data_IF_294665385294
#
_entry.id   IF_294665385294
#
_cell.length_a   1.000
_cell.length_b   1.000
_cell.length_c   1.000
_cell.angle_alpha   90.00
_cell.angle_beta   90.00
_cell.angle_gamma   90.00
#
_symmetry.space_group_name_H-M   'P 1'
#
loop_
_entity.id
_entity.type
_entity.pdbx_description
1 polymer ?
#
# COMPACT_ATOMS: atom_id res chain seq x y z
N UNK A 1 -33.91 1.95 -2.44
CA UNK A 1 -32.29 2.48 -2.21
C UNK A 1 -31.52 1.97 -3.08
N UNK A 2 -31.09 2.78 -4.02
CA UNK A 2 -29.95 2.07 -5.00
C UNK A 2 -28.58 2.00 -4.19
N UNK A 3 -28.13 1.43 -3.75
CA UNK A 3 -27.08 0.47 -3.45
C UNK A 3 -25.29 0.48 -4.41
N UNK A 4 -24.20 1.26 -3.92
CA UNK A 4 -22.75 0.84 -4.80
C UNK A 4 -22.13 -0.18 -3.95
N UNK A 5 -21.28 -0.99 -4.62
CA UNK A 5 -20.59 -1.79 -4.79
C UNK A 5 -19.12 -1.57 -4.92
N UNK A 6 -17.69 -1.87 -4.14
CA UNK A 6 -16.85 -2.12 -4.92
C UNK A 6 -16.34 -3.58 -4.58
N UNK A 7 -15.75 -4.16 -5.25
CA UNK A 7 -15.18 -5.60 -5.44
C UNK A 7 -13.32 -5.51 -5.18
N UNK A 8 -12.80 -5.96 -4.14
CA UNK A 8 -11.49 -5.73 -3.83
C UNK A 8 -10.74 -7.53 -3.48
N UNK A 9 -9.88 -7.54 -4.18
CA UNK A 9 -9.29 -8.75 -4.17
C UNK A 9 -7.15 -8.53 -4.61
N UNK A 10 -6.76 -7.53 -3.36
CA UNK A 10 -5.57 -7.29 -3.67
C UNK A 10 -4.39 -7.10 -2.29
N UNK A 11 -3.32 -6.84 -2.01
CA UNK A 11 -2.81 -6.41 -1.66
C UNK A 11 -2.67 -5.14 -0.33
N UNK A 12 -2.45 -4.96 0.66
CA UNK A 12 -2.65 -3.50 1.57
C UNK A 12 -2.13 -2.65 0.54
N UNK A 13 -0.67 -2.70 -0.12
CA UNK A 13 -0.56 -1.26 -0.65
C UNK A 13 -1.72 -1.07 -1.63
N UNK A 14 -2.37 -1.73 -2.46
CA UNK A 14 -3.15 -1.39 -3.62
C UNK A 14 -4.50 -0.89 -2.39
N UNK A 15 -4.75 -1.47 -1.52
CA UNK A 15 -5.92 -0.70 -0.96
C UNK A 15 -5.46 0.00 -0.39
N UNK A 16 -4.60 1.09 -0.17
CA UNK A 16 -4.21 2.31 0.63
C UNK A 16 -4.92 3.11 -0.73
N UNK A 17 -3.91 2.71 -2.16
CA UNK A 17 -3.79 3.59 -3.50
C UNK A 17 -5.53 3.39 -4.31
N UNK A 18 -5.93 2.71 -3.67
CA UNK A 18 -7.43 2.69 -4.35
C UNK A 18 -8.01 3.10 -3.38
N UNK A 19 -7.85 4.09 -2.19
CA UNK A 19 -8.88 4.73 -1.38
C UNK A 19 -9.29 5.92 -2.09
N UNK A 20 -8.37 6.82 -2.68
CA UNK A 20 -9.26 8.02 -3.63
C UNK A 20 -10.15 7.64 -4.17
N UNK A 21 -9.75 6.64 -5.13
CA UNK A 21 -11.09 6.39 -5.95
C UNK A 21 -12.36 5.58 -5.30
N UNK A 22 -12.00 4.68 -4.15
CA UNK A 22 -13.22 4.23 -3.05
C UNK A 22 -14.16 5.58 -3.00
N UNK A 23 -13.09 6.35 -2.35
CA UNK A 23 -14.04 7.85 -1.70
C UNK A 23 -14.73 8.28 -2.93
N UNK A 24 -14.10 8.25 -4.10
CA UNK A 24 -14.36 9.47 -4.92
C UNK A 24 -16.34 8.53 -5.47
N UNK A 25 -15.97 7.19 -5.77
CA UNK A 25 -17.20 6.20 -6.21
C UNK A 25 -18.23 6.40 -4.74
N UNK A 26 -17.50 6.56 -3.24
CA UNK A 26 -18.71 6.51 -2.76
C UNK A 26 -19.63 8.02 -2.70
N UNK A 27 -18.63 9.06 -3.06
CA UNK A 27 -19.39 10.52 -3.24
C UNK A 27 -20.64 10.63 -3.91
N UNK A 28 -20.25 9.96 -5.02
CA UNK A 28 -21.34 9.40 -6.00
C UNK A 28 -22.75 9.08 -5.60
N UNK A 29 -22.34 8.38 -4.47
CA UNK A 29 -23.42 7.48 -3.79
C UNK A 29 -24.70 8.64 -3.33
N UNK A 30 -26.10 8.50 -3.53
CA UNK A 30 -26.75 9.62 -2.46
C UNK A 30 -26.63 9.25 -0.59
N UNK A 31 -26.09 7.97 -0.89
CA UNK A 31 -25.54 7.62 0.86
C UNK A 31 -24.26 8.22 1.29
N UNK A 32 -23.51 8.76 0.15
CA UNK A 32 -21.95 8.92 0.36
C UNK A 32 -21.43 8.04 1.23
N UNK A 33 -21.67 6.50 0.79
CA UNK A 33 -21.32 5.14 1.07
C UNK A 33 -21.44 3.79 0.38
N UNK A 34 -20.32 3.08 0.70
CA UNK A 34 -20.56 2.35 -0.52
C UNK A 34 -20.04 0.65 0.54
N UNK A 35 -20.60 -0.37 -0.03
CA UNK A 35 -20.49 -1.47 0.17
C UNK A 35 -18.84 -1.89 -0.34
N UNK A 36 -18.18 -3.22 0.55
CA UNK A 36 -17.04 -3.52 -0.18
C UNK A 36 -17.56 -5.30 -0.08
N UNK A 37 -17.22 -6.06 -1.14
CA UNK A 37 -16.97 -6.86 -1.36
C UNK A 37 -15.71 -7.80 -1.58
N UNK A 38 -15.52 -8.52 -0.88
CA UNK A 38 -14.20 -9.56 -0.39
C UNK A 38 -14.58 -10.94 -1.27
N UNK A 39 -13.48 -11.75 -1.82
CA UNK A 39 -14.23 -13.00 -2.01
C UNK A 39 -13.75 -13.89 -1.03
N UNK A 40 -15.24 -15.09 -0.83
CA UNK A 40 -15.43 -15.62 0.22
C UNK A 40 -14.15 -16.61 0.14
N UNK A 41 -13.17 -17.72 -0.59
CA UNK A 41 -12.32 -18.31 -0.47
C UNK A 41 -10.99 -17.29 -0.80
N UNK A 42 -10.98 -16.60 -0.48
CA UNK A 42 -9.83 -15.51 -0.07
C UNK A 42 -8.92 -15.77 1.05
N UNK A 43 -8.10 -17.42 0.79
CA UNK A 43 -7.45 -17.50 2.15
C UNK A 43 -6.36 -16.70 1.74
N UNK A 44 -5.65 -15.72 2.38
CA UNK A 44 -5.38 -14.90 2.27
C UNK A 44 -4.31 -14.09 3.34
N UNK A 45 -3.20 -14.70 3.96
CA UNK A 45 -2.95 -13.56 5.43
C UNK A 45 -3.16 -12.54 5.44
N UNK A 46 -3.04 -11.74 4.51
CA UNK A 46 -3.27 -10.28 4.20
C UNK A 46 -4.84 -9.82 4.45
N UNK A 47 -5.71 -10.90 4.51
CA UNK A 47 -7.16 -10.36 4.33
C UNK A 47 -7.42 -9.97 6.26
N UNK A 48 -7.05 -10.09 7.23
CA UNK A 48 -7.53 -9.65 8.37
C UNK A 48 -7.19 -8.21 8.54
N UNK A 49 -5.77 -7.87 7.84
CA UNK A 49 -5.35 -6.34 7.90
C UNK A 49 -5.95 -5.86 6.70
N UNK A 50 -6.50 -6.39 6.01
CA UNK A 50 -7.70 -5.59 4.79
C UNK A 50 -9.18 -5.21 5.45
N UNK A 51 -9.76 -6.41 6.02
CA UNK A 51 -10.76 -6.24 7.00
C UNK A 51 -10.80 -4.92 7.16
N UNK A 52 -9.59 -5.11 8.46
CA UNK A 52 -9.17 -4.05 9.61
C UNK A 52 -9.54 -2.24 8.88
N UNK A 53 -8.51 -2.63 8.08
CA UNK A 53 -8.54 -1.18 7.25
C UNK A 53 -9.93 -0.62 6.04
N UNK A 54 -10.45 -1.54 5.81
CA UNK A 54 -11.87 -1.14 5.23
C UNK A 54 -12.73 -0.96 6.08
N UNK A 55 -13.05 -1.57 7.48
CA UNK A 55 -13.97 -1.61 8.71
C UNK A 55 -13.61 0.19 9.26
N UNK A 56 -12.62 0.36 9.30
CA UNK A 56 -11.89 2.03 9.32
C UNK A 56 -12.69 2.79 8.37
N UNK A 57 -12.71 2.89 7.20
CA UNK A 57 -12.67 3.69 6.15
C UNK A 57 -14.48 4.28 6.17
N UNK A 58 -14.37 5.89 6.73
CA UNK A 58 -15.77 6.01 6.65
C UNK A 58 -16.71 6.36 5.47
N UNK A 59 -16.30 6.27 4.87
CA UNK A 59 -17.21 6.01 3.62
C UNK A 59 -18.08 4.75 2.62
N UNK A 60 -17.25 3.45 4.05
CA UNK A 60 -17.53 2.25 3.76
C UNK A 60 -18.37 1.85 4.81
N UNK A 61 -19.85 1.25 4.46
CA UNK A 61 -21.01 0.71 5.07
C UNK A 61 -20.70 -0.58 5.51
N UNK A 62 -20.68 -1.47 4.80
CA UNK A 62 -20.48 -2.72 4.91
C UNK A 62 -19.49 -3.89 3.96
N UNK A 63 -18.73 -4.42 4.65
CA UNK A 63 -18.30 -5.79 3.90
C UNK A 63 -18.87 -6.64 3.98
N UNK A 64 -19.41 -7.09 2.31
CA UNK A 64 -20.10 -8.74 1.57
C UNK A 64 -19.03 -9.24 1.53
N UNK A 65 -19.23 -10.66 1.53
CA UNK A 65 -18.60 -11.48 1.31
C UNK A 65 -19.26 -12.70 0.04
N UNK A 66 -18.09 -12.46 -1.23
CA UNK A 66 -18.55 -13.14 -2.33
C UNK A 66 -18.36 -14.96 -2.72
N UNK A 67 -19.44 -16.02 -2.98
CA UNK A 67 -20.56 -15.74 -3.18
C UNK A 67 -21.54 -15.29 -2.29
N UNK A 68 -22.03 -14.15 -2.08
CA UNK A 68 -23.52 -13.93 -1.51
C UNK A 68 -24.45 -13.01 -2.54
N UNK A 69 -25.59 -12.64 -1.79
CA UNK A 69 -26.56 -11.89 -2.02
C UNK A 69 -25.94 -10.80 -3.02
N UNK A 70 -26.03 -10.67 -4.46
CA UNK A 70 -25.66 -9.02 -5.09
C UNK A 70 -26.83 -8.13 -5.59
N UNK A 71 -27.94 -8.93 -4.69
CA UNK A 71 -29.34 -8.28 -5.49
C UNK A 71 -29.34 -6.58 -4.98
N UNK A 72 -29.93 -5.99 -5.55
CA UNK A 72 -30.15 -4.46 -5.34
C UNK A 72 -29.17 -3.62 -5.43
N UNK A 73 -27.69 -3.42 -5.44
CA UNK A 73 -26.76 -3.05 -6.34
C UNK A 73 -26.83 -2.64 -7.23
N UNK A 74 -26.96 -1.12 -8.11
CA UNK A 74 -26.62 -0.68 -8.98
C UNK A 74 -25.48 0.25 -9.59
N UNK A 75 -24.87 0.37 -8.61
CA UNK A 75 -23.12 1.01 -9.23
C UNK A 75 -22.31 -0.22 -8.71
N UNK A 76 -21.33 -0.14 -9.43
CA UNK A 76 -20.22 -1.51 -9.11
C UNK A 76 -19.09 -0.67 -9.74
N UNK A 77 -17.84 -0.94 -8.74
CA UNK A 77 -16.56 -0.72 -8.87
C UNK A 77 -15.69 -1.71 -8.70
N UNK A 78 -14.56 -1.73 -8.97
CA UNK A 78 -13.32 -3.00 -9.58
C UNK A 78 -12.16 -1.92 -9.77
N UNK A 79 -11.24 -2.00 -8.62
CA UNK A 79 -9.76 -1.33 -8.40
C UNK A 79 -8.82 -2.05 -9.14
N UNK A 80 -8.12 -1.08 -9.83
CA UNK A 80 -6.85 -1.91 -10.63
C UNK A 80 -6.28 -3.35 -9.60
N UNK A 81 -6.17 -4.08 -10.80
CA UNK A 81 -5.55 -5.48 -10.00
C UNK A 81 -6.90 -6.32 -9.32
N UNK A 82 -7.67 -5.84 -9.27
CA UNK A 82 -8.89 -6.88 -9.17
C UNK A 82 -9.65 -7.71 -10.60
N UNK A 83 -10.00 -7.12 -11.16
CA UNK A 83 -10.45 -7.23 -12.31
C UNK A 83 -10.84 -8.68 -13.11
N UNK A 84 -9.51 -9.16 -12.90
CA UNK A 84 -8.93 -10.27 -13.56
C UNK A 84 -9.64 -11.24 -12.70
N UNK A 85 -10.00 -11.13 -11.70
CA UNK A 85 -10.91 -12.14 -10.59
C UNK A 85 -12.01 -12.99 -11.29
N UNK A 86 -12.27 -14.17 -10.84
CA UNK A 86 -13.58 -14.70 -10.97
C UNK A 86 -14.77 -13.88 -10.64
N UNK A 87 -14.49 -13.11 -9.69
CA UNK A 87 -15.79 -12.56 -8.74
C UNK A 87 -15.83 -10.90 -9.62
N UNK A 88 -14.51 -10.84 -9.43
CA UNK A 88 -14.83 -9.24 -10.89
C UNK A 88 -15.59 -9.55 -12.26
N UNK A 89 -15.35 -10.35 -12.91
CA UNK A 89 -16.14 -11.18 -14.28
C UNK A 89 -17.43 -11.42 -13.91
N UNK A 90 -17.83 -12.28 -12.76
CA UNK A 90 -18.91 -12.52 -12.46
C UNK A 90 -19.89 -11.00 -12.15
N UNK A 91 -19.39 -10.21 -11.47
CA UNK A 91 -19.77 -8.39 -11.38
C UNK A 91 -20.56 -8.15 -12.57
N UNK A 92 -19.26 -8.00 -13.22
CA UNK A 92 -18.88 -7.65 -15.03
C UNK A 92 -20.25 -7.97 -15.65
N UNK A 93 -20.64 -9.71 -15.20
CA UNK A 93 -21.67 -10.11 -16.40
C UNK A 93 -22.83 -9.66 -15.83
N UNK A 94 -23.37 -9.94 -14.52
CA UNK A 94 -24.35 -9.18 -14.13
C UNK A 94 -25.06 -7.94 -14.17
N UNK A 95 -23.90 -6.61 -14.27
CA UNK A 95 -24.37 -5.40 -14.59
C UNK A 95 -24.72 -5.00 -15.60
N UNK A 96 -26.12 -5.03 -15.84
CA UNK A 96 -26.79 -4.69 -17.09
C UNK A 96 -26.46 -3.56 -17.91
N UNK A 97 -25.87 -2.66 -16.65
CA UNK A 97 -25.59 -0.85 -16.95
C UNK A 97 -24.20 -0.64 -16.97
N UNK A 98 -23.14 -1.88 -16.70
CA UNK A 98 -21.92 -1.03 -16.71
C UNK A 98 -21.10 -1.25 -17.68
N UNK A 99 -21.10 0.10 -18.06
CA UNK A 99 -19.80 0.58 -18.82
C UNK A 99 -18.57 0.41 -18.16
N UNK A 100 -18.29 -0.54 -17.46
CA UNK A 100 -17.01 -0.89 -17.06
C UNK A 100 -16.10 -1.20 -17.80
N UNK A 101 -15.70 -0.76 -18.57
CA UNK A 101 -14.49 -1.31 -19.26
C UNK A 101 -13.34 -0.42 -19.24
N UNK A 102 -12.90 -1.42 -18.26
CA UNK A 102 -10.85 -1.04 -18.54
C UNK A 102 -10.81 -0.18 -19.76
N UNK A 103 -9.93 0.39 -20.37
CA UNK A 103 -9.34 1.13 -20.83
C UNK A 103 -8.54 -0.15 -21.97
N UNK A 104 -9.20 -0.73 -22.91
CA UNK A 104 -8.69 -1.64 -23.29
C UNK A 104 -7.17 -2.22 -22.94
N UNK A 105 -6.80 -3.46 -23.11
CA UNK A 105 -5.39 -4.27 -23.26
C UNK A 105 -3.92 -3.47 -23.52
N UNK A 106 -4.35 -2.45 -24.19
CA UNK A 106 -3.49 -1.14 -24.71
C UNK A 106 -3.29 -0.36 -23.65
N UNK A 107 -3.65 0.06 -22.31
CA UNK A 107 -3.49 0.92 -21.50
C UNK A 107 -2.22 0.45 -20.79
N UNK A 108 -1.36 1.64 -20.78
CA UNK A 108 -0.02 1.71 -20.25
C UNK A 108 0.11 1.46 -19.17
N UNK A 109 -0.35 0.34 -18.03
CA UNK A 109 -0.22 0.14 -16.19
C UNK A 109 1.19 0.69 -16.05
N UNK A 110 2.28 0.50 -16.45
CA UNK A 110 3.86 1.15 -16.63
C UNK A 110 4.10 2.30 -16.02
N UNK A 111 3.14 3.19 -17.42
CA UNK A 111 3.17 4.87 -17.20
C UNK A 111 2.35 5.46 -16.42
N UNK A 112 1.63 5.04 -15.62
CA UNK A 112 0.76 5.79 -14.76
C UNK A 112 0.46 5.31 -13.14
N UNK A 113 0.73 6.11 -11.93
CA UNK A 113 -0.05 5.71 -11.09
C UNK A 113 -1.05 4.88 -10.55
N UNK A 114 -0.68 4.19 -9.65
CA UNK A 114 -2.04 3.40 -9.94
C UNK A 114 -3.25 4.17 -8.56
N UNK A 115 -2.99 4.88 -8.15
CA UNK A 115 -4.10 6.21 -8.18
C UNK A 115 -4.83 6.88 -9.17
N UNK A 116 -3.59 7.09 -10.19
CA UNK A 116 -4.29 8.22 -11.67
C UNK A 116 -5.45 6.98 -12.03
N UNK A 117 -5.07 5.42 -12.47
CA UNK A 117 -5.50 4.14 -13.20
C UNK A 117 -6.93 4.33 -12.61
N UNK A 118 -7.36 4.28 -11.21
CA UNK A 118 -8.05 3.92 -10.46
C UNK A 118 -9.07 5.11 -10.50
N UNK A 119 -8.35 6.24 -10.06
CA UNK A 119 -8.95 6.98 -10.38
C UNK A 119 -9.60 8.07 -11.98
N UNK A 120 -8.79 7.39 -12.76
CA UNK A 120 -9.83 7.56 -14.02
C UNK A 120 -11.09 6.54 -14.56
N UNK A 121 -10.87 5.67 -13.97
CA UNK A 121 -12.19 4.72 -14.25
C UNK A 121 -12.68 5.06 -13.32
N UNK A 122 -13.71 6.02 -12.10
CA UNK A 122 -14.49 6.33 -11.43
C UNK A 122 -14.81 7.66 -11.91
N UNK A 123 -13.81 8.87 -12.63
CA UNK A 123 -14.29 9.59 -13.40
C UNK A 123 -14.85 9.26 -15.12
N UNK A 124 -14.59 8.01 -15.48
CA UNK A 124 -15.78 7.55 -16.70
C UNK A 124 -16.65 6.92 -15.81
N UNK A 125 -17.29 6.85 -14.89
CA UNK A 125 -18.35 6.31 -14.45
C UNK A 125 -19.03 7.59 -13.88
N UNK A 126 -18.40 8.91 -13.98
CA UNK A 126 -19.06 10.82 -14.17
C UNK A 126 -18.54 11.19 -12.93
N UNK A 127 -17.54 10.86 -12.40
CA UNK A 127 -17.35 11.89 -11.29
C UNK A 127 -16.06 12.87 -11.58
N UNK A 128 -16.31 14.05 -11.48
CA UNK A 128 -15.81 15.38 -11.98
C UNK A 128 -15.07 16.03 -10.34
N UNK A 129 -15.47 15.38 -9.34
CA UNK A 129 -14.25 16.15 -8.54
C UNK A 129 -12.70 16.21 -8.61
N UNK A 130 -12.02 16.75 -7.49
CA UNK A 130 -10.61 16.48 -7.62
C UNK A 130 -10.32 14.88 -7.19
N UNK A 131 -9.35 14.61 -7.38
CA UNK A 131 -8.64 13.30 -6.94
C UNK A 131 -8.51 13.52 -5.20
N UNK A 132 -9.64 12.84 -3.97
CA UNK A 132 -8.93 12.35 -2.67
C UNK A 132 -7.79 12.05 -2.87
N UNK A 133 -7.26 12.64 -1.32
CA UNK A 133 -5.66 11.64 -1.03
C UNK A 133 -5.89 10.68 -0.35
N UNK A 134 -5.09 9.35 -1.15
CA UNK A 134 -4.99 8.35 0.28
C UNK A 134 -5.06 8.38 1.44
N UNK A 135 -6.30 7.50 2.02
CA UNK A 135 -6.45 7.53 3.34
C UNK A 135 -6.23 6.40 3.87
N UNK A 136 -5.75 6.14 5.33
CA UNK A 136 -5.45 4.82 5.70
C UNK A 136 -5.90 5.24 7.30
N UNK A 137 -7.18 4.47 7.65
CA UNK A 137 -7.13 4.82 9.35
C UNK A 137 -6.57 4.24 10.41
N UNK A 138 -6.46 4.93 11.66
CA UNK A 138 -5.96 5.00 12.22
C UNK A 138 -6.89 4.66 13.54
N UNK A 139 -6.56 2.85 14.49
CA UNK A 139 -7.29 2.62 15.42
C UNK A 139 -6.53 3.77 16.91
N UNK A 140 -7.34 3.36 17.67
CA UNK A 140 -6.22 3.29 19.57
C UNK A 140 -5.20 2.46 19.25
N UNK A 141 -3.97 2.55 19.98
CA UNK A 141 -2.79 2.02 19.68
C UNK A 141 -1.46 2.52 20.81
N UNK A 142 -0.79 1.69 21.01
CA UNK A 142 0.72 2.42 21.02
C UNK A 142 0.81 3.79 21.19
N UNK A 143 1.01 4.45 22.08
CA UNK A 143 1.75 5.50 22.36
C UNK A 143 3.35 5.92 22.13
N UNK A 144 4.17 5.79 21.64
CA UNK A 144 5.23 5.98 22.00
C UNK A 144 6.03 6.99 22.83
N UNK A 145 6.57 6.82 23.79
CA UNK A 145 7.21 7.46 24.68
C UNK A 145 8.64 7.31 24.35
N UNK A 146 9.15 7.76 23.24
CA UNK A 146 11.05 7.71 22.74
C UNK A 146 11.72 8.43 22.85
N UNK A 147 12.86 8.50 23.10
CA UNK A 147 13.74 9.65 22.70
C UNK A 147 13.54 10.17 20.98
N UNK A 148 13.88 11.59 20.86
CA UNK A 148 13.61 11.77 19.32
C UNK A 148 14.80 11.85 18.62
N UNK A 149 14.89 11.79 17.31
CA UNK A 149 14.04 11.50 16.74
C UNK A 149 13.62 10.45 16.74
N UNK A 150 12.47 9.71 16.43
CA UNK A 150 11.56 8.74 16.44
C UNK A 150 12.13 8.31 14.59
N UNK A 151 12.47 7.27 14.30
CA UNK A 151 12.74 6.53 13.35
C UNK A 151 11.95 5.18 13.11
N UNK A 152 10.92 5.24 11.88
CA UNK A 152 10.52 3.87 12.03
C UNK A 152 10.94 2.92 10.77
N UNK A 153 11.01 1.61 10.77
CA UNK A 153 11.35 0.38 9.78
C UNK A 153 11.00 -0.18 9.49
N UNK A 154 10.07 -0.29 8.28
CA UNK A 154 9.53 -1.90 7.79
C UNK A 154 10.90 -2.54 6.37
N UNK A 155 10.61 -3.44 6.60
CA UNK A 155 11.48 -4.45 5.78
C UNK A 155 10.21 -5.11 4.85
N UNK A 156 8.99 -4.86 5.16
CA UNK A 156 7.74 -5.92 4.79
C UNK A 156 7.86 -6.34 3.18
N UNK A 157 7.87 -7.34 2.92
CA UNK A 157 7.12 -7.93 1.27
C UNK A 157 6.51 -9.16 1.56
N UNK A 158 5.32 -9.59 0.94
CA UNK A 158 4.72 -10.29 1.01
C UNK A 158 5.30 -12.02 0.87
N UNK A 159 5.81 -12.64 1.90
CA UNK A 159 6.28 -13.44 2.43
C UNK A 159 6.77 -14.96 0.94
N UNK A 160 5.43 -14.77 0.27
CA UNK A 160 6.45 -16.02 -1.50
C UNK A 160 7.42 -15.40 -2.01
N UNK A 161 8.05 -16.72 -2.24
CA UNK A 161 9.33 -16.27 -3.15
C UNK A 161 9.37 -15.01 -4.33
N UNK A 162 8.09 -15.29 -4.87
CA UNK A 162 8.19 -13.90 -5.88
C UNK A 162 8.26 -11.88 -4.92
N UNK A 163 7.57 -12.19 -3.89
CA UNK A 163 7.82 -10.61 -3.32
C UNK A 163 8.83 -10.90 -2.87
N UNK A 164 9.49 -11.74 -1.90
CA UNK A 164 10.51 -11.65 -1.15
C UNK A 164 12.09 -10.95 -1.98
N UNK A 165 11.95 -10.44 -3.39
CA UNK A 165 12.96 -10.00 -4.19
C UNK A 165 13.30 -8.00 -3.74
N UNK A 166 11.75 -7.95 -2.72
CA UNK A 166 11.60 -6.42 -2.37
C UNK A 166 12.40 -6.17 -0.87
N UNK A 167 12.80 -7.45 -0.21
CA UNK A 167 13.52 -7.20 0.53
C UNK A 167 14.97 -6.54 0.58
N UNK A 168 15.08 -5.40 1.52
CA UNK A 168 16.61 -4.82 1.18
C UNK A 168 17.59 -5.43 2.63
N UNK A 169 18.48 -6.07 2.10
CA UNK A 169 19.40 -6.45 3.34
C UNK A 169 20.50 -6.10 4.41
N UNK A 170 20.26 -4.30 4.39
CA UNK A 170 21.13 -4.05 5.20
C UNK A 170 20.23 -2.95 6.44
N UNK A 171 19.07 -3.34 6.75
CA UNK A 171 18.42 -2.64 7.83
C UNK A 171 19.03 -2.34 8.94
N UNK A 172 20.20 -3.90 9.21
CA UNK A 172 20.92 -3.91 10.55
C UNK A 172 21.88 -2.87 10.37
N UNK A 173 22.68 -2.81 9.39
CA UNK A 173 23.46 -1.57 9.36
C UNK A 173 22.99 -0.27 9.25
N UNK A 174 21.86 -0.33 8.60
CA UNK A 174 21.35 1.37 8.79
C UNK A 174 20.55 1.55 10.33
N UNK A 175 20.12 0.57 11.12
CA UNK A 175 19.54 0.47 12.30
C UNK A 175 20.66 1.48 13.12
N UNK A 176 21.73 0.58 13.01
CA UNK A 176 23.27 0.84 14.17
C UNK A 176 23.28 2.58 13.23
N UNK A 177 23.70 2.68 12.22
CA UNK A 177 24.37 4.35 11.60
C UNK A 177 23.05 5.23 12.01
N UNK A 178 21.98 5.40 12.12
CA UNK A 178 20.72 6.13 12.44
C UNK A 178 20.59 6.07 13.70
N UNK A 179 21.12 5.21 14.64
CA UNK A 179 20.51 5.77 16.46
C UNK A 179 22.45 6.11 16.66
N UNK A 180 23.43 6.19 15.66
CA UNK A 180 24.84 6.24 16.09
C UNK A 180 24.72 7.65 15.54
N UNK A 181 24.27 8.38 14.69
CA UNK A 181 24.13 10.02 14.13
C UNK A 181 23.08 10.28 15.02
N UNK A 182 22.05 10.22 14.76
CA UNK A 182 20.65 10.88 15.54
C UNK A 182 20.52 10.93 16.76
N UNK A 183 20.81 9.85 17.60
CA UNK A 183 20.97 9.49 19.29
C UNK A 183 19.57 9.51 19.38
N UNK A 184 18.39 9.46 18.30
CA UNK A 184 16.75 8.76 18.98
C UNK A 184 17.06 7.75 19.23
N UNK A 185 15.77 7.06 18.65
CA UNK A 185 15.11 5.82 19.06
C UNK A 185 14.91 5.15 17.05
N UNK A 186 15.15 3.88 17.20
CA UNK A 186 14.57 3.34 15.76
C UNK A 186 13.58 2.02 16.38
N UNK A 187 12.70 2.44 15.46
CA UNK A 187 11.32 1.30 15.49
C UNK A 187 11.60 0.53 14.69
N UNK A 188 10.79 -1.14 15.01
CA UNK A 188 10.68 -2.19 13.65
C UNK A 188 8.69 -1.86 13.89
N UNK A 189 8.19 -2.17 12.26
CA UNK A 189 6.73 -2.30 12.12
C UNK A 189 6.80 -2.95 10.71
N UNK A 190 5.65 -4.26 10.42
CA UNK A 190 5.85 -4.75 9.85
C UNK A 190 5.30 -6.49 9.81
N UNK A 191 5.25 -7.56 9.18
CA UNK A 191 4.97 -8.66 9.62
C UNK A 191 5.44 -9.77 10.36
N UNK A 192 5.32 -10.85 10.86
CA UNK A 192 5.96 -11.27 11.83
C UNK A 192 7.50 -11.70 11.22
N UNK A 193 8.45 -11.45 12.06
CA UNK A 193 10.02 -11.55 12.07
C UNK A 193 10.60 -10.86 10.47
N UNK A 194 10.00 -9.43 10.29
CA UNK A 194 10.66 -9.21 9.38
C UNK A 194 11.71 -8.14 9.19
N UNK A 195 12.20 -7.10 10.84
CA UNK A 195 13.02 -7.22 10.90
C UNK A 195 13.58 -8.05 11.72
N UNK A 196 13.71 -9.05 11.90
CA UNK A 196 14.75 -10.17 12.87
C UNK A 196 15.96 -9.99 12.82
N UNK A 197 16.91 -9.80 13.95
CA UNK A 197 18.46 -9.40 13.65
C UNK A 197 18.72 -8.12 13.92
N UNK A 198 17.74 -6.72 13.73
CA UNK A 198 18.01 -5.55 13.33
C UNK A 198 17.58 -5.60 15.36
N UNK A 199 18.50 -4.25 15.39
CA UNK A 199 18.90 -3.69 17.11
C UNK A 199 17.54 -2.41 16.51
N UNK A 200 16.30 -2.85 17.45
CA UNK A 200 15.67 -1.69 17.71
C UNK A 200 14.86 -1.22 18.97
N UNK A 201 15.02 -0.11 19.11
CA UNK A 201 14.04 0.49 20.37
C UNK A 201 12.96 0.18 20.89
N UNK A 202 12.17 -0.41 20.24
CA UNK A 202 10.92 -0.73 20.03
C UNK A 202 10.42 -1.94 18.62
N UNK A 203 10.26 -3.37 19.32
CA UNK A 203 9.56 -4.14 17.87
C UNK A 203 8.04 -4.25 17.76
N UNK A 204 7.45 -3.82 17.15
CA UNK A 204 6.12 -3.96 16.68
C UNK A 204 5.86 -4.98 15.57
N UNK A 205 7.15 -5.55 14.90
CA UNK A 205 6.35 -6.26 13.99
C UNK A 205 5.78 -7.63 14.41
N UNK A 206 4.43 -7.90 13.72
CA UNK A 206 3.31 -9.14 13.86
C UNK A 206 3.16 -8.77 15.41
N UNK A 207 3.02 -7.69 15.84
CA UNK A 207 2.05 -8.01 17.21
C UNK A 207 0.86 -6.54 16.83
N UNK A 208 0.60 -6.15 15.96
CA UNK A 208 0.18 -5.03 16.41
C UNK A 208 -1.17 -4.89 14.63
N UNK A 209 -2.00 -4.92 15.09
CA UNK A 209 -3.54 -4.86 13.59
C UNK A 209 -3.04 -3.77 13.20
N UNK A 210 -3.59 -3.26 11.45
CA UNK A 210 -2.70 -3.14 10.69
C UNK A 210 -3.14 -1.35 10.60
N UNK A 211 -4.23 -1.19 11.64
CA UNK A 211 -4.74 0.28 11.88
C UNK A 211 -4.04 0.85 12.80
N UNK A 212 -3.40 -0.13 13.82
CA UNK A 212 -2.53 0.29 15.22
C UNK A 212 -1.27 0.12 14.60
N UNK A 213 -0.41 -0.62 14.01
CA UNK A 213 0.24 -0.28 13.04
C UNK A 213 0.47 1.27 12.23
N UNK A 214 -0.61 1.56 11.32
CA UNK A 214 -0.76 3.23 11.30
C UNK A 214 -0.75 4.09 12.35
N UNK A 215 -0.95 3.42 13.25
CA UNK A 215 -1.24 4.77 14.76
C UNK A 215 0.29 4.81 14.95
N UNK A 216 1.00 3.52 14.89
CA UNK A 216 2.48 4.06 15.07
C UNK A 216 3.03 4.70 14.30
N UNK A 217 2.80 4.53 13.05
CA UNK A 217 3.71 5.24 11.82
C UNK A 217 3.40 6.52 12.04
N UNK A 218 2.35 7.35 12.53
CA UNK A 218 1.89 8.12 12.70
C UNK A 218 2.43 9.15 13.52
N UNK A 219 3.18 8.32 14.39
CA UNK A 219 4.24 9.21 15.71
C UNK A 219 5.73 9.13 15.03
N UNK A 220 6.23 8.65 14.32
CA UNK A 220 7.60 8.94 13.98
C UNK A 220 8.10 9.75 13.08
N UNK A 221 9.22 10.74 13.01
CA UNK A 221 10.07 11.44 12.70
C UNK A 221 10.41 11.38 11.16
N UNK A 222 10.81 9.93 10.59
CA UNK A 222 10.61 9.67 9.70
C UNK A 222 10.35 7.61 9.19
N UNK A 223 9.91 7.84 8.27
CA UNK A 223 9.78 6.26 7.99
C UNK A 223 10.78 5.59 6.95
N UNK A 224 11.38 4.29 6.71
CA UNK A 224 11.78 4.36 5.92
C UNK A 224 11.70 2.58 5.92
N UNK A 225 11.44 2.62 4.50
CA UNK A 225 10.77 1.26 4.26
C UNK A 225 10.74 1.34 2.80
N UNK A 226 10.91 -0.45 2.22
CA UNK A 226 10.86 -0.92 1.05
C UNK A 226 9.46 -0.90 0.13
N UNK A 227 9.12 -0.75 -1.03
CA UNK A 227 7.70 -0.71 -1.45
C UNK A 227 6.86 -1.80 -0.49
N UNK A 228 5.97 -1.44 0.02
CA UNK A 228 5.17 -1.80 0.81
C UNK A 228 3.95 -1.37 1.30
N UNK A 229 2.69 -1.92 2.28
CA UNK A 229 1.72 -1.62 2.71
C UNK A 229 2.25 -0.28 3.95
N UNK A 230 3.13 -0.92 4.41
CA UNK A 230 3.69 0.34 5.68
C UNK A 230 3.83 1.42 4.88
N UNK A 231 4.80 1.43 3.75
CA UNK A 231 5.53 2.49 2.68
C UNK A 231 4.28 3.24 2.60
N UNK A 232 3.24 2.80 2.07
CA UNK A 232 2.00 3.39 1.02
C UNK A 232 1.23 4.01 2.66
N UNK A 233 0.80 3.32 3.93
CA UNK A 233 0.35 4.16 5.23
C UNK A 233 0.85 5.37 5.25
N UNK A 234 2.19 5.20 5.36
CA UNK A 234 3.85 5.84 5.84
C UNK A 234 2.95 7.38 4.91
N UNK A 235 2.93 7.22 3.82
CA UNK A 235 2.91 8.16 2.68
C UNK A 235 1.33 8.98 2.53
N UNK A 236 0.27 8.40 2.63
CA UNK A 236 -1.13 8.69 2.95
C UNK A 236 -1.18 9.49 4.33
N UNK A 237 -0.09 9.15 5.45
CA UNK A 237 -0.15 9.69 7.04
C UNK A 237 1.03 11.00 6.59
N UNK A 238 1.20 11.21 5.35
CA UNK A 238 2.09 12.68 5.28
C UNK A 238 3.81 12.56 6.49
N UNK A 239 3.40 10.99 6.81
CA UNK A 239 4.94 11.15 7.43
C UNK A 239 5.95 11.12 6.43
N UNK A 240 7.20 12.37 6.85
CA UNK A 240 8.38 12.26 5.74
C UNK A 240 8.84 10.70 5.51
N UNK A 241 8.69 10.26 4.50
CA UNK A 241 9.53 8.69 3.94
C UNK A 241 10.39 8.26 3.26
N UNK A 242 11.38 7.80 3.44
CA UNK A 242 12.12 7.03 2.40
C UNK A 242 12.08 6.17 1.99
N UNK A 243 11.04 5.79 0.68
CA UNK A 243 10.86 4.92 -0.23
C UNK A 243 12.08 3.99 -1.12
N UNK A 244 12.25 2.63 -0.36
CA UNK A 244 13.35 1.77 -1.14
C UNK A 244 13.34 1.20 -2.14
N UNK A 245 13.19 1.28 -3.64
CA UNK A 245 12.85 0.58 -4.39
C UNK A 245 13.79 -0.33 -5.54
N UNK A 246 13.62 -1.32 -5.52
CA UNK A 246 14.76 -2.44 -6.68
C UNK A 246 13.70 -2.70 -7.46
N UNK A 247 13.25 -3.99 -7.67
CA UNK A 247 12.45 -4.23 -8.63
C UNK A 247 11.28 -3.96 -9.10
N UNK A 248 10.92 -3.33 -8.39
CA UNK A 248 9.69 -2.17 -8.68
C UNK A 248 9.05 -0.92 -8.91
N UNK A 249 7.88 -0.73 -10.06
CA UNK A 249 7.90 0.25 -10.56
C UNK A 249 7.80 1.36 -9.62
N UNK A 250 8.30 2.52 -9.60
CA UNK A 250 8.21 4.09 -8.33
C UNK A 250 7.54 4.79 -9.74
N UNK A 251 6.70 4.84 -10.45
CA UNK A 251 5.94 6.01 -11.36
C UNK A 251 4.70 4.61 -11.07
N UNK A 252 4.82 3.51 -10.75
CA UNK A 252 3.46 3.02 -10.19
C UNK A 252 3.19 3.04 -8.96
N UNK A 253 4.11 2.72 -8.20
CA UNK A 253 3.62 2.13 -6.98
C UNK A 253 5.31 3.60 -5.80
N UNK A 254 5.00 4.49 -6.26
CA UNK A 254 6.09 5.18 -5.85
C UNK A 254 4.96 5.74 -4.61
N UNK A 255 5.45 6.52 -3.40
CA UNK A 255 4.86 7.20 -2.80
C UNK A 255 4.49 8.58 -3.59
N UNK A 256 3.24 9.44 -3.18
CA UNK A 256 2.87 10.48 -3.57
C UNK A 256 2.83 12.04 -2.97
N UNK A 257 2.89 11.69 -1.93
CA UNK A 257 3.64 12.93 -0.87
C UNK A 257 5.16 13.64 -0.87
N UNK A 258 4.83 14.93 -1.10
CA UNK A 258 5.57 15.77 -1.30
C UNK A 258 6.80 15.72 -0.05
N UNK A 259 6.69 15.06 0.76
CA UNK A 259 7.81 14.89 2.11
C UNK A 259 7.94 13.53 2.24
N UNK A 260 7.34 12.87 1.10
CA UNK A 260 8.35 11.26 0.68
C UNK A 260 9.70 11.42 -0.14
N UNK A 261 10.90 10.70 -0.29
CA UNK A 261 12.16 10.33 -0.73
C UNK A 261 11.99 9.06 -1.57
N UNK A 262 12.39 8.86 -2.95
CA UNK A 262 12.50 7.42 -3.15
C UNK A 262 13.81 7.16 -3.76
N UNK A 263 14.88 6.27 -3.36
CA UNK A 263 15.77 5.85 -3.61
C UNK A 263 16.01 4.12 -4.23
N UNK A 264 16.15 4.63 -5.44
CA UNK A 264 15.85 3.45 -6.57
C UNK A 264 17.23 2.86 -7.03
N UNK A 265 17.24 1.68 -7.12
CA UNK A 265 18.33 0.56 -8.06
C UNK A 265 18.41 1.25 -9.37
N UNK A 266 19.74 1.56 -9.53
CA UNK A 266 20.60 2.32 -10.60
C UNK A 266 20.84 1.25 -11.67
N UNK A 267 20.85 -0.26 -11.41
CA UNK A 267 21.10 -1.43 -12.37
C UNK A 267 20.17 -1.38 -13.27
N UNK A 268 20.94 -1.73 -14.26
CA UNK A 268 20.49 -1.95 -15.95
C UNK A 268 19.07 -2.92 -15.94
N UNK A 269 18.74 -3.74 -15.52
CA UNK A 269 17.45 -4.45 -14.92
C UNK A 269 16.81 -4.34 -14.28
N UNK A 270 16.97 -3.11 -13.43
CA UNK A 270 15.50 -2.62 -12.57
C UNK A 270 15.03 -1.33 -13.10
N UNK A 271 13.87 -1.14 -12.95
CA UNK A 271 12.58 -1.72 -12.41
C UNK A 271 12.81 -3.01 -13.05
N UNK A 272 12.03 -4.30 -12.85
CA UNK A 272 12.05 -5.14 -13.91
C UNK A 272 10.13 -6.01 -13.47
N UNK A 273 9.81 -5.34 -12.95
CA UNK A 273 8.63 -5.42 -12.24
C UNK A 273 7.22 -6.61 -13.50
N UNK A 274 7.21 -6.18 -14.57
CA UNK A 274 6.75 -6.28 -15.87
C UNK A 274 7.06 -7.48 -16.87
N UNK A 275 8.54 -7.80 -16.64
CA UNK A 275 9.02 -8.72 -17.23
C UNK A 275 9.86 -9.99 -16.92
N UNK A 276 9.67 -11.02 -17.87
CA UNK A 276 10.22 -12.31 -17.86
C UNK A 276 10.84 -12.50 -16.33
N UNK A 277 11.73 -11.38 -16.59
CA UNK A 277 13.24 -11.40 -15.36
C UNK A 277 12.86 -11.29 -14.17
N UNK A 278 11.31 -10.67 -14.17
CA UNK A 278 10.56 -10.79 -12.30
C UNK A 278 10.78 -12.00 -11.99
N UNK A 279 10.14 -13.28 -12.74
CA UNK A 279 9.57 -14.23 -11.88
C UNK A 279 11.25 -15.18 -11.81
N UNK A 280 11.82 -14.79 -13.25
CA UNK A 280 13.14 -16.18 -12.63
C UNK A 280 14.19 -15.71 -11.91
N UNK A 281 14.52 -14.29 -11.57
CA UNK A 281 15.19 -13.50 -10.86
C UNK A 281 15.47 -14.35 -9.52
N UNK A 282 16.38 -14.37 -8.85
CA UNK A 282 17.25 -15.07 -7.81
C UNK A 282 18.26 -14.73 -7.03
N UNK A 283 18.87 -13.75 -7.41
CA UNK A 283 20.16 -12.75 -6.87
C UNK A 283 19.73 -11.92 -6.41
N UNK A 284 18.72 -11.03 -6.80
CA UNK A 284 18.02 -9.53 -6.33
C UNK A 284 19.28 -8.40 -6.37
N UNK A 285 19.93 -8.49 -6.95
CA UNK A 285 21.40 -7.63 -7.34
C UNK A 285 20.87 -6.26 -6.61
N UNK A 286 19.58 -5.48 -7.55
CA UNK A 286 18.33 -4.64 -7.20
C UNK A 286 18.73 -3.55 -6.30
N UNK A 287 18.22 -4.52 -5.14
CA UNK A 287 18.40 -4.16 -4.11
C UNK A 287 19.26 -4.50 -3.32
N UNK A 288 20.46 -5.20 -3.34
CA UNK A 288 21.83 -5.18 -3.15
C UNK A 288 22.42 -3.97 -3.18
N UNK A 289 22.36 -3.00 -4.24
CA UNK A 289 22.92 -2.24 -5.20
C UNK A 289 22.78 -0.67 -4.25
N UNK A 290 21.95 -1.11 -3.79
CA UNK A 290 21.20 0.48 -2.96
C UNK A 290 22.37 -0.13 -1.12
N UNK A 291 22.70 0.94 -1.31
CA UNK A 291 24.01 1.28 -0.17
C UNK A 291 23.26 1.62 1.49
N UNK A 292 23.76 1.52 2.38
CA UNK A 292 22.85 1.84 3.48
C UNK A 292 23.34 3.72 3.46
N UNK A 293 24.73 3.87 2.88
CA UNK A 293 25.07 5.42 3.03
C UNK A 293 24.08 6.50 2.16
N UNK A 294 23.51 5.58 1.08
CA UNK A 294 22.48 6.13 0.28
C UNK A 294 21.40 6.70 0.96
N UNK A 295 21.10 5.64 1.98
CA UNK A 295 19.83 5.93 2.97
C UNK A 295 19.80 6.38 3.81
N UNK A 296 21.27 6.70 4.90
CA UNK A 296 22.07 7.62 5.53
C UNK A 296 21.96 8.82 4.96
N UNK A 297 22.11 9.35 3.87
CA UNK A 297 22.02 10.49 2.82
C UNK A 297 21.44 11.36 2.81
N UNK A 298 19.98 10.60 3.11
CA UNK A 298 18.85 10.91 2.48
C UNK A 298 18.33 11.27 4.09
N UNK A 299 18.35 10.42 5.01
CA UNK A 299 17.60 10.55 6.27
C UNK A 299 18.29 11.81 7.05
N UNK A 300 19.73 12.13 6.81
CA UNK A 300 20.47 13.59 7.17
C UNK A 300 19.42 14.44 6.51
N UNK A 301 19.58 14.69 5.29
CA UNK A 301 18.53 15.76 4.46
C UNK A 301 17.42 16.01 4.88
N UNK A 302 16.70 15.10 5.40
CA UNK A 302 15.47 15.45 5.85
C UNK A 302 14.66 15.11 7.48
N UNK A 303 16.33 15.00 8.17
CA UNK A 303 16.03 15.15 9.66
C UNK A 303 16.63 16.67 10.22
N UNK A 304 17.43 17.14 9.02
CA UNK A 304 17.98 18.63 9.36
C UNK A 304 16.99 19.85 9.23
#
# INVERSE_FOLDING_TARGET
>A
VTRSVAYFKSGIGNLIVATPALQAFASMDPSKQIDVCLAKKWNDSRVPAIRDILGGLPFVDKIVIYPGPMNGYVNYFIPLQCETSEAGKYIQQRTKHNRIRWPGDNWPITKHHEIEANMRFVRALGYGGPTPPPYVPKAEGPVLDLPRPIIGLCNSAFKSSMWAKKHWPYFGPLAYALKGWFGGSVIGVGGPGELSGVRLDADFCGRLRFTETAKVISQVDLFISTDTGCMHAADALQVPTIAIFGPTLTSKNGPVSKSSRVIKSKIGCAPCQYSGMFYTCTVYLCMNSISPGDVMREARRMLS
#
